data_IF_464378290419
#
_entry.id   IF_464378290419
#
_cell.length_a   1.000
_cell.length_b   1.000
_cell.length_c   1.000
_cell.angle_alpha   90.00
_cell.angle_beta   90.00
_cell.angle_gamma   90.00
#
_symmetry.space_group_name_H-M   'P 1'
#
loop_
_entity.id
_entity.type
_entity.pdbx_description
1 polymer ?
#
# COMPACT_ATOMS: atom_id res chain seq x y z
N UNK A 1 -14.79 14.40 -6.44
CA UNK A 1 -13.67 14.08 -6.40
C UNK A 1 -13.68 12.25 -6.75
N UNK A 2 -12.98 11.58 -8.01
CA UNK A 2 -12.63 10.12 -8.19
C UNK A 2 -11.46 9.69 -6.86
N UNK A 3 -11.37 8.78 -6.44
CA UNK A 3 -11.05 7.57 -5.62
C UNK A 3 -9.54 7.79 -6.11
N UNK A 4 -9.43 7.87 -7.19
CA UNK A 4 -7.91 8.25 -8.20
C UNK A 4 -7.29 9.59 -8.01
N UNK A 5 -7.92 10.62 -8.06
CA UNK A 5 -7.57 11.87 -8.14
C UNK A 5 -6.89 11.74 -6.38
N UNK A 6 -7.99 11.27 -5.80
CA UNK A 6 -7.75 11.58 -4.52
C UNK A 6 -6.10 10.60 -3.87
N UNK A 7 -6.06 9.37 -4.52
CA UNK A 7 -4.73 8.49 -4.50
C UNK A 7 -3.57 9.75 -5.10
N UNK A 8 -3.67 10.18 -6.28
CA UNK A 8 -2.63 10.91 -6.35
C UNK A 8 -2.20 11.95 -5.49
N UNK A 9 -2.51 12.29 -5.37
CA UNK A 9 -2.44 13.52 -4.19
C UNK A 9 -2.29 12.96 -3.02
N UNK A 10 -2.15 11.82 -2.12
CA UNK A 10 -1.51 11.05 -1.19
C UNK A 10 -0.43 10.99 -1.56
N UNK A 11 -0.18 10.56 -3.06
CA UNK A 11 1.41 9.86 -3.36
C UNK A 11 2.26 11.14 -3.67
N UNK A 12 1.46 12.05 -3.81
CA UNK A 12 2.07 13.54 -3.98
C UNK A 12 2.81 13.83 -2.13
N UNK A 13 2.13 14.00 -1.58
CA UNK A 13 2.10 14.27 -0.16
C UNK A 13 3.23 13.31 0.64
N UNK A 14 3.12 11.91 -0.05
CA UNK A 14 3.89 10.73 0.54
C UNK A 14 5.51 11.02 -0.05
N UNK A 15 5.45 11.09 -1.26
CA UNK A 15 6.77 11.75 -1.66
C UNK A 15 7.51 12.86 -0.92
N UNK A 16 6.54 14.08 -0.80
CA UNK A 16 7.26 14.93 -0.06
C UNK A 16 7.79 15.25 1.55
N UNK A 17 7.30 13.81 1.91
CA UNK A 17 7.86 13.18 3.22
C UNK A 17 6.61 12.98 4.45
N UNK A 18 5.25 13.32 3.70
CA UNK A 18 3.97 13.10 4.79
C UNK A 18 4.16 11.79 4.85
N UNK A 19 4.23 11.41 5.60
CA UNK A 19 3.91 9.52 6.44
C UNK A 19 2.98 9.39 6.33
N UNK A 20 1.93 9.75 6.76
CA UNK A 20 0.50 9.96 7.28
C UNK A 20 -0.27 9.83 6.45
N UNK A 21 -0.04 10.45 4.81
CA UNK A 21 -0.49 10.09 3.86
C UNK A 21 0.00 8.66 2.67
N UNK A 22 1.09 8.63 3.11
CA UNK A 22 1.41 6.99 2.66
C UNK A 22 1.17 6.26 3.73
N UNK A 23 0.77 6.29 4.68
CA UNK A 23 -0.08 5.16 6.20
C UNK A 23 -1.87 5.19 5.15
N UNK A 24 -2.13 6.41 5.02
CA UNK A 24 -3.58 6.22 4.48
C UNK A 24 -3.71 5.32 2.60
N UNK A 25 -2.75 5.21 2.10
CA UNK A 25 -2.25 4.15 0.93
C UNK A 25 -2.71 3.14 1.51
N UNK A 26 -1.77 2.57 3.02
CA UNK A 26 -1.21 1.15 2.91
C UNK A 26 -2.82 0.85 3.40
N UNK A 27 -3.54 1.57 3.94
CA UNK A 27 -4.99 0.98 4.70
C UNK A 27 -5.78 0.71 3.91
N UNK A 28 -5.70 1.74 2.47
CA UNK A 28 -6.90 1.74 1.67
C UNK A 28 -6.28 0.35 1.00
N UNK A 29 -5.11 0.32 0.36
CA UNK A 29 -4.43 -0.88 -0.71
C UNK A 29 -4.01 -2.60 0.02
N UNK A 30 -3.94 -2.52 1.62
CA UNK A 30 -3.21 -3.58 2.19
C UNK A 30 -4.40 -5.02 2.17
N UNK A 31 -5.49 -4.90 1.87
CA UNK A 31 -6.74 -6.30 1.53
C UNK A 31 -6.69 -6.29 0.25
N UNK A 32 -6.53 -5.42 -0.47
CA UNK A 32 -6.70 -5.79 -2.00
C UNK A 32 -5.49 -6.21 -2.25
N UNK A 33 -3.97 -5.84 -1.44
CA UNK A 33 -3.01 -6.99 -1.95
C UNK A 33 -2.78 -8.15 -1.55
N UNK A 34 -3.39 -8.06 -0.04
CA UNK A 34 -3.63 -9.49 0.89
C UNK A 34 -4.34 -10.50 -0.68
N UNK A 35 -5.44 -9.78 -0.45
CA UNK A 35 -6.54 -10.99 -1.53
C UNK A 35 -6.07 -11.29 -3.07
N UNK A 36 -4.74 -10.51 -3.70
CA UNK A 36 -4.03 -11.06 -4.92
C UNK A 36 -3.28 -11.71 -4.74
N UNK A 37 -2.55 -11.82 -3.19
CA UNK A 37 -0.86 -12.56 -2.92
C UNK A 37 -1.81 -14.02 -2.54
N UNK A 38 -3.29 -14.33 -2.24
CA UNK A 38 -3.78 -15.67 -1.77
C UNK A 38 -4.12 -16.49 -2.98
N UNK A 39 -3.44 -16.51 -3.97
CA UNK A 39 -3.08 -16.62 -5.42
C UNK A 39 -1.60 -17.77 -5.73
N UNK A 40 -0.82 -17.03 -4.85
CA UNK A 40 0.52 -17.67 -5.14
C UNK A 40 1.30 -17.65 -3.77
N UNK A 41 1.11 -17.22 -2.95
CA UNK A 41 1.91 -17.53 -1.25
C UNK A 41 0.56 -18.34 -0.77
N UNK A 42 1.32 -19.04 0.60
CA UNK A 42 0.61 -19.85 2.03
C UNK A 42 -0.44 -18.60 2.44
N UNK A 43 -1.20 -18.47 3.06
CA UNK A 43 -2.16 -17.77 4.07
C UNK A 43 -0.74 -17.28 5.10
N UNK A 44 0.36 -17.94 5.59
CA UNK A 44 0.55 -17.59 7.40
C UNK A 44 1.72 -16.16 6.49
N UNK A 45 2.08 -16.46 5.23
CA UNK A 45 2.75 -15.61 4.71
C UNK A 45 2.58 -14.03 4.00
N UNK A 46 1.63 -14.47 3.93
CA UNK A 46 1.12 -13.08 3.23
C UNK A 46 0.81 -11.61 3.84
N UNK A 47 0.40 -11.94 5.59
CA UNK A 47 1.05 -10.53 6.07
C UNK A 47 2.29 -9.49 6.24
N UNK A 48 3.52 -10.78 5.84
CA UNK A 48 4.72 -10.04 6.04
C UNK A 48 4.83 -9.60 4.95
N UNK A 49 4.78 -10.73 4.01
CA UNK A 49 4.68 -10.35 1.87
C UNK A 49 4.34 -8.77 1.81
N UNK A 50 2.61 -8.90 2.15
CA UNK A 50 2.17 -7.44 2.23
C UNK A 50 2.99 -6.09 2.83
N UNK A 51 3.78 -6.53 4.24
CA UNK A 51 4.40 -5.29 4.64
C UNK A 51 5.40 -4.70 4.25
N UNK A 52 6.29 -5.82 3.60
CA UNK A 52 7.30 -5.72 2.74
C UNK A 52 7.03 -5.09 1.57
N UNK A 53 6.59 -5.24 0.76
CA UNK A 53 6.01 -4.83 -0.47
C UNK A 53 5.72 -3.22 -0.04
N UNK A 54 4.57 -2.95 1.19
CA UNK A 54 4.64 -1.64 1.37
C UNK A 54 5.90 -0.69 1.49
N UNK A 55 6.79 -1.43 2.18
CA UNK A 55 8.00 -0.92 2.74
C UNK A 55 8.70 -0.53 1.42
N UNK A 56 8.59 -2.11 0.21
CA UNK A 56 10.07 -1.58 -0.24
C UNK A 56 9.02 -0.34 -1.66
N UNK A 57 7.69 0.09 -1.48
CA UNK A 57 7.38 0.83 -2.60
C UNK A 57 7.55 2.50 -1.96
N UNK A 58 7.82 2.42 -0.60
CA UNK A 58 7.67 3.57 0.26
C UNK A 58 9.30 3.72 0.06
N UNK A 59 10.41 3.31 -0.49
CA UNK A 59 11.88 3.00 0.06
C UNK A 59 11.79 3.59 -1.95
N UNK A 60 11.16 3.46 -2.69
CA UNK A 60 11.80 3.35 -4.69
C UNK A 60 11.04 4.33 -4.57
#
# INVERSE_FOLDING_TARGET
MSELVADQELVERAQKGDKKAFNLLVVRYQNRVAGLLTRYVSRDDIPDIVQESFIKAYLH
#
